data_IF_381686365934
#
_entry.id   IF_381686365934
#
_cell.length_a   1.000
_cell.length_b   1.000
_cell.length_c   1.000
_cell.angle_alpha   90.00
_cell.angle_beta   90.00
_cell.angle_gamma   90.00
#
_symmetry.space_group_name_H-M   'P 1'
#
loop_
_entity.id
_entity.type
_entity.pdbx_description
1 polymer ?
#
# COMPACT_ATOMS: atom_id res chain seq x y z
N UNK A 1 15.53 -16.44 5.52
CA UNK A 1 15.22 -17.03 3.88
C UNK A 1 13.91 -17.32 3.56
N UNK A 2 13.20 -17.26 2.36
CA UNK A 2 12.19 -17.63 2.07
C UNK A 2 11.69 -18.48 1.36
N UNK A 3 11.11 -19.74 1.53
CA UNK A 3 10.57 -21.02 0.30
C UNK A 3 8.88 -20.29 0.15
N UNK A 4 8.76 -20.97 -1.16
CA UNK A 4 7.44 -21.09 -1.94
C UNK A 4 6.85 -22.06 -2.20
N UNK A 5 5.56 -22.52 -1.90
CA UNK A 5 5.16 -23.96 -2.48
C UNK A 5 5.77 -25.13 -1.25
N UNK A 6 6.13 -24.76 -0.17
CA UNK A 6 6.62 -25.96 0.90
C UNK A 6 5.00 -26.74 1.13
N UNK A 7 5.06 -28.30 0.39
CA UNK A 7 4.15 -29.28 1.29
C UNK A 7 4.85 -28.92 2.55
N UNK A 8 3.56 -28.54 3.33
CA UNK A 8 3.79 -28.77 4.91
C UNK A 8 3.52 -30.02 5.59
N UNK A 9 2.76 -31.26 4.80
CA UNK A 9 2.78 -32.46 5.44
C UNK A 9 3.92 -33.06 5.07
N UNK A 10 4.55 -34.35 6.01
CA UNK A 10 5.30 -34.77 5.83
C UNK A 10 5.32 -36.05 5.03
N UNK A 11 4.05 -36.74 4.44
CA UNK A 11 3.82 -37.87 3.95
C UNK A 11 3.84 -37.56 3.43
N UNK A 12 2.77 -36.36 2.21
CA UNK A 12 3.11 -36.05 0.84
C UNK A 12 4.47 -36.25 0.14
N UNK A 13 5.58 -35.73 1.75
CA UNK A 13 6.77 -35.58 1.33
C UNK A 13 7.76 -36.81 0.86
N UNK A 14 7.73 -38.02 1.85
CA UNK A 14 8.35 -39.33 1.66
C UNK A 14 7.23 -40.06 0.52
N UNK A 15 5.99 -40.11 0.45
CA UNK A 15 5.43 -39.93 -0.70
C UNK A 15 5.95 -40.75 -1.94
N UNK A 16 5.77 -38.75 -2.59
CA UNK A 16 6.18 -38.80 -3.90
C UNK A 16 7.48 -39.09 -4.31
N UNK A 17 8.47 -40.09 -3.75
CA UNK A 17 9.57 -40.17 -4.20
C UNK A 17 10.43 -39.73 -5.14
N UNK A 18 10.22 -38.15 -5.23
CA UNK A 18 11.29 -37.24 -6.09
C UNK A 18 12.80 -36.98 -5.90
N UNK A 19 13.80 -37.51 -6.76
CA UNK A 19 14.71 -36.88 -6.31
C UNK A 19 14.99 -35.41 -5.56
N UNK A 20 15.63 -35.06 -4.57
CA UNK A 20 15.94 -34.03 -4.33
C UNK A 20 14.89 -33.74 -3.24
N UNK A 21 13.72 -34.37 -2.43
CA UNK A 21 12.60 -34.53 -1.21
C UNK A 21 14.01 -34.38 -0.38
N UNK A 22 14.51 -35.86 -0.19
CA UNK A 22 15.41 -35.71 1.20
C UNK A 22 16.05 -34.48 1.65
N UNK A 23 16.79 -34.20 0.42
CA UNK A 23 17.92 -32.75 0.26
C UNK A 23 17.43 -31.89 0.91
N UNK A 24 16.20 -31.61 0.13
CA UNK A 24 15.64 -30.31 0.82
C UNK A 24 15.07 -30.13 2.22
N UNK A 25 14.27 -31.39 3.05
CA UNK A 25 13.93 -31.86 4.00
C UNK A 25 15.13 -31.72 5.09
N UNK A 26 16.27 -32.08 4.98
CA UNK A 26 17.34 -31.78 5.69
C UNK A 26 17.95 -30.64 5.63
N UNK A 27 17.66 -29.75 4.69
CA UNK A 27 17.83 -28.38 4.68
C UNK A 27 17.00 -27.45 5.41
N UNK A 28 15.67 -27.59 5.55
CA UNK A 28 14.58 -27.58 6.39
C UNK A 28 15.36 -27.84 7.90
N UNK A 29 15.38 -28.78 8.27
CA UNK A 29 15.98 -29.23 9.46
C UNK A 29 16.91 -28.17 9.78
N UNK A 30 18.02 -28.14 9.30
CA UNK A 30 19.10 -27.50 9.40
C UNK A 30 18.64 -25.75 9.71
N UNK A 31 18.10 -25.28 8.34
CA UNK A 31 17.86 -23.70 9.05
C UNK A 31 16.71 -23.41 9.58
N UNK A 32 15.91 -24.57 9.98
CA UNK A 32 14.77 -24.17 11.15
C UNK A 32 13.83 -23.24 10.99
N UNK A 33 14.02 -22.53 12.22
CA UNK A 33 13.15 -21.55 12.58
C UNK A 33 13.56 -20.08 11.68
N UNK A 34 14.47 -20.10 10.83
CA UNK A 34 15.07 -19.01 10.26
C UNK A 34 14.11 -19.08 8.88
N UNK A 35 13.43 -20.05 7.97
CA UNK A 35 12.92 -20.76 6.75
C UNK A 35 11.56 -20.46 6.92
N UNK A 36 11.04 -19.13 6.83
CA UNK A 36 9.72 -18.51 6.32
C UNK A 36 9.28 -18.84 4.92
N UNK A 37 7.97 -19.10 5.09
CA UNK A 37 6.93 -19.31 3.97
C UNK A 37 6.67 -18.83 3.37
N UNK A 38 6.97 -18.40 2.30
CA UNK A 38 6.22 -16.93 1.38
C UNK A 38 4.56 -16.30 1.27
N UNK A 39 3.93 -17.36 2.18
CA UNK A 39 2.70 -16.93 2.13
C UNK A 39 2.63 -16.37 3.74
N UNK A 40 3.55 -15.95 4.87
CA UNK A 40 3.98 -15.70 5.88
C UNK A 40 4.50 -14.91 5.75
N UNK A 41 5.54 -14.22 4.94
CA UNK A 41 6.06 -13.22 4.73
C UNK A 41 5.77 -11.76 4.96
N UNK A 42 4.20 -11.75 4.07
CA UNK A 42 3.67 -10.47 4.60
C UNK A 42 3.34 -9.98 6.31
N UNK A 43 3.40 -10.97 6.56
CA UNK A 43 2.72 -10.80 8.39
C UNK A 43 4.49 -10.73 8.76
N UNK A 44 5.65 -11.06 8.47
CA UNK A 44 6.82 -10.41 9.10
C UNK A 44 7.17 -8.90 8.60
N UNK A 45 6.64 -8.44 7.38
CA UNK A 45 6.50 -7.49 6.78
C UNK A 45 5.26 -6.60 7.37
N UNK A 46 5.53 -6.21 8.61
CA UNK A 46 4.58 -5.00 9.37
C UNK A 46 4.26 -3.86 8.49
N UNK A 47 3.88 -3.73 7.50
CA UNK A 47 3.06 -2.28 6.74
C UNK A 47 2.86 -1.53 7.67
N UNK A 48 3.65 -0.65 8.47
CA UNK A 48 3.85 0.09 9.10
C UNK A 48 3.06 1.31 7.82
N UNK A 49 1.65 1.54 7.88
CA UNK A 49 0.88 2.66 7.46
C UNK A 49 1.21 4.09 8.04
N UNK A 50 2.30 4.84 7.12
CA UNK A 50 2.79 5.77 7.90
C UNK A 50 1.10 6.62 7.42
N UNK A 51 0.74 7.70 8.60
CA UNK A 51 -0.12 8.15 8.15
C UNK A 51 0.93 9.59 7.13
N UNK A 52 1.81 9.85 6.90
CA UNK A 52 2.46 10.62 6.16
C UNK A 52 1.90 10.12 4.66
N UNK A 53 2.02 9.39 4.41
CA UNK A 53 1.78 9.05 3.04
C UNK A 53 -0.08 8.96 2.88
N UNK A 54 -0.55 8.51 3.75
CA UNK A 54 -2.49 8.98 3.78
C UNK A 54 -2.61 10.45 3.64
N UNK A 55 -2.14 11.09 4.35
CA UNK A 55 -1.92 12.49 4.12
C UNK A 55 -1.33 13.10 2.72
N UNK A 56 -0.69 13.03 2.35
CA UNK A 56 -0.57 13.22 0.84
C UNK A 56 -0.85 12.44 -0.11
N UNK A 57 -1.51 11.38 -0.16
CA UNK A 57 -2.66 10.91 -0.76
C UNK A 57 -3.67 12.05 -1.07
N UNK A 58 -4.65 12.15 -0.14
CA UNK A 58 -5.32 13.03 0.25
C UNK A 58 -5.25 14.59 -0.19
N UNK A 59 -4.04 14.86 0.05
CA UNK A 59 -3.23 16.32 -0.68
C UNK A 59 -3.65 16.41 -2.16
N UNK A 60 -3.09 14.98 -2.87
CA UNK A 60 -2.87 14.76 -3.93
C UNK A 60 -4.23 14.82 -4.87
N UNK A 61 -5.25 14.33 -4.41
CA UNK A 61 -6.43 14.21 -4.33
C UNK A 61 -7.38 15.33 -4.65
N UNK A 62 -7.15 16.29 -3.53
CA UNK A 62 -7.94 17.68 -3.57
C UNK A 62 -7.59 18.43 -4.95
N UNK A 63 -6.18 18.48 -5.38
CA UNK A 63 -5.85 19.33 -6.75
C UNK A 63 -6.67 19.16 -7.54
N UNK A 64 -7.33 18.10 -8.08
CA UNK A 64 -7.55 17.73 -9.43
C UNK A 64 -9.36 18.73 -9.22
N UNK A 65 -10.26 18.61 -8.02
CA UNK A 65 -11.30 18.92 -7.61
C UNK A 65 -10.59 20.18 -7.20
N UNK A 66 -10.11 21.23 -6.80
CA UNK A 66 -9.34 22.27 -6.96
C UNK A 66 -9.32 23.45 -8.33
N UNK A 67 -8.80 22.08 -9.18
CA UNK A 67 -8.88 22.64 -10.74
C UNK A 67 -10.06 22.77 -11.51
N UNK A 68 -10.84 21.63 -11.48
CA UNK A 68 -11.94 21.49 -12.01
C UNK A 68 -13.02 22.43 -11.23
N UNK A 69 -13.32 23.17 -9.97
CA UNK A 69 -14.21 24.22 -9.20
C UNK A 69 -13.49 25.86 -10.00
N UNK A 70 -11.95 25.50 -9.57
CA UNK A 70 -11.75 26.78 -10.24
C UNK A 70 -11.69 27.59 -11.71
N UNK A 71 -11.87 26.22 -12.39
CA UNK A 71 -12.53 26.47 -13.91
C UNK A 71 -13.96 26.32 -13.99
N UNK A 72 -14.93 26.53 -13.48
CA UNK A 72 -16.13 26.32 -13.42
C UNK A 72 -16.34 28.08 -13.82
N UNK A 73 -17.28 28.28 -14.49
CA UNK A 73 -17.71 29.40 -14.71
C UNK A 73 -18.38 30.30 -13.65
N UNK A 74 -19.19 29.45 -12.68
CA UNK A 74 -19.75 29.82 -11.63
C UNK A 74 -19.04 30.86 -10.27
N UNK A 75 -17.46 29.89 -10.18
CA UNK A 75 -16.76 30.07 -9.58
C UNK A 75 -15.80 31.57 -9.95
N UNK A 76 -16.08 32.08 -11.18
CA UNK A 76 -15.54 33.43 -11.37
C UNK A 76 -16.58 34.06 -11.31
N UNK A 77 -17.88 34.02 -11.56
CA UNK A 77 -19.01 34.98 -11.05
C UNK A 77 -18.73 35.14 -9.53
N UNK A 78 -18.60 34.35 -8.19
CA UNK A 78 -18.60 34.33 -7.16
C UNK A 78 -17.55 35.18 -6.74
N UNK A 79 -16.14 34.60 -7.15
CA UNK A 79 -14.79 35.32 -7.12
C UNK A 79 -15.32 36.80 -7.34
N UNK A 80 -15.74 37.69 -8.48
CA UNK A 80 -16.18 38.74 -8.79
C UNK A 80 -16.80 39.54 -7.75
N UNK A 81 -17.75 38.67 -7.24
CA UNK A 81 -18.86 39.53 -6.53
C UNK A 81 -18.13 39.41 -4.87
N UNK A 82 -17.21 38.23 -4.45
CA UNK A 82 -16.35 38.46 -3.79
C UNK A 82 -15.74 39.47 -3.49
N UNK A 83 -14.83 40.25 -4.63
CA UNK A 83 -13.95 40.91 -4.87
C UNK A 83 -15.07 42.33 -4.54
N UNK A 84 -15.84 42.29 -5.11
CA UNK A 84 -17.08 43.55 -4.92
C UNK A 84 -17.26 43.76 -3.71
N UNK A 85 -17.62 42.74 -2.80
CA UNK A 85 -17.72 43.06 -1.51
C UNK A 85 -16.93 43.30 -0.62
N UNK A 86 -15.67 42.64 -0.99
CA UNK A 86 -14.74 43.24 -0.16
C UNK A 86 -14.06 44.51 -0.44
N UNK A 87 -14.38 45.21 -1.92
CA UNK A 87 -14.24 46.40 -1.88
C UNK A 87 -14.91 47.51 -0.93
N UNK A 88 -15.71 47.02 -1.38
CA UNK A 88 -17.06 47.72 -0.83
C UNK A 88 -16.88 47.89 0.90
N UNK A 89 -16.86 46.51 1.55
CA UNK A 89 -16.27 46.72 3.12
C UNK A 89 -15.11 46.82 3.64
N UNK A 90 -13.86 47.29 2.22
CA UNK A 90 -12.72 48.21 2.72
C UNK A 90 -12.53 49.86 2.16
N UNK A 91 -14.11 50.47 1.72
CA UNK A 91 -14.52 51.13 1.96
C UNK A 91 -13.55 52.12 0.40
N UNK A 92 -13.37 51.34 -0.65
CA UNK A 92 -13.02 52.27 -1.70
C UNK A 92 -13.62 52.04 -2.84
#
# INVERSE_FOLDING_TARGET
IVAVGTHTNMIDFLEKGRPGMSSTFLVRLKVGSILVDAKGVNKLYHSSFKLKYVVGIAIAALIPIAVITCMHPLMRELMLLFKIKIRLMFGL
#
